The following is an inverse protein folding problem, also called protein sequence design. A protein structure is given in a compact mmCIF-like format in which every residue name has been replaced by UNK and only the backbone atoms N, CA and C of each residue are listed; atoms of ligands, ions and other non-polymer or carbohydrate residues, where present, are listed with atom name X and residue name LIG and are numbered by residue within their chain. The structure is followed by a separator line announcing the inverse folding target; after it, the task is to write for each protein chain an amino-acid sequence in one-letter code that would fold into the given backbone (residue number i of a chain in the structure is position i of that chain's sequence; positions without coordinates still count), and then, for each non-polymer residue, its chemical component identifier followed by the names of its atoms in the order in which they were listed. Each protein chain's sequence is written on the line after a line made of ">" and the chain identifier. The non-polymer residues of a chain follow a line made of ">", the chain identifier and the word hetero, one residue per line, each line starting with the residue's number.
data_IF_425752003776
#
_entry.id   IF_425752003776
#
_cell.length_a   1.000
_cell.length_b   1.000
_cell.length_c   1.000
_cell.angle_alpha   90.00
_cell.angle_beta   90.00
_cell.angle_gamma   90.00
#
_symmetry.space_group_name_H-M   'P 1'
#
loop_
_entity.id
_entity.type
_entity.pdbx_description
1 polymer ?
#
# COMPACT_ATOMS: atom_id res chain seq x y z
N UNK A 1 -0.35 -24.44 5.75
CA UNK A 1 -1.49 -22.80 5.33
C UNK A 1 -0.76 -22.18 4.14
N UNK A 2 -1.36 -22.12 3.16
CA UNK A 2 -1.15 -21.52 1.68
C UNK A 2 -0.54 -20.00 2.02
N UNK A 3 0.88 -19.58 1.09
CA UNK A 3 1.30 -18.74 0.81
C UNK A 3 1.13 -17.79 -0.06
N UNK A 4 0.36 -16.70 0.16
CA UNK A 4 -0.04 -15.70 -1.07
C UNK A 4 1.38 -15.23 -1.89
N UNK A 5 1.50 -15.29 -3.17
CA UNK A 5 2.39 -15.32 -4.01
C UNK A 5 1.81 -14.01 -5.22
N UNK A 6 2.30 -12.98 -4.54
CA UNK A 6 1.85 -11.46 -5.92
C UNK A 6 3.09 -11.22 -6.70
N UNK A 7 2.54 -10.56 -7.97
CA UNK A 7 3.56 -9.87 -8.76
C UNK A 7 3.18 -8.40 -9.35
N UNK A 8 3.10 -7.67 -9.12
CA UNK A 8 3.21 -6.05 -9.69
C UNK A 8 3.67 -5.52 -11.16
N UNK A 9 3.38 -5.33 -11.97
CA UNK A 9 3.80 -4.52 -13.20
C UNK A 9 2.90 -3.30 -13.30
N UNK A 10 4.09 -2.11 -14.00
CA UNK A 10 3.35 -1.33 -14.54
C UNK A 10 2.63 -1.75 -15.64
N UNK A 11 1.08 -0.74 -16.30
CA UNK A 11 0.22 -1.43 -17.83
C UNK A 11 1.24 0.30 -18.39
N UNK A 12 1.09 -0.78 -19.12
CA UNK A 12 1.78 0.32 -20.76
C UNK A 12 0.77 0.79 -21.41
N UNK A 13 -0.51 0.89 -21.40
CA UNK A 13 -1.59 1.58 -21.93
C UNK A 13 -3.26 1.22 -21.01
N UNK A 14 -4.04 2.37 -21.50
CA UNK A 14 -5.42 2.34 -20.72
C UNK A 14 -6.64 1.57 -21.51
N UNK A 15 -6.10 0.55 -22.30
CA UNK A 15 -6.99 -0.20 -23.23
C UNK A 15 -7.81 -1.44 -21.63
N UNK A 16 -7.21 -1.80 -20.95
CA UNK A 16 -7.56 -2.39 -19.73
C UNK A 16 -8.94 -1.82 -19.40
N UNK A 17 -9.55 -0.43 -19.74
CA UNK A 17 -10.66 0.42 -19.12
C UNK A 17 -11.85 -0.01 -19.59
N UNK A 18 -11.69 -0.57 -20.94
CA UNK A 18 -12.54 -0.96 -21.90
C UNK A 18 -13.19 -2.54 -21.43
N UNK A 19 -12.25 -3.14 -20.62
CA UNK A 19 -12.83 -4.32 -19.86
C UNK A 19 -13.66 -4.38 -18.60
N UNK A 20 -13.56 -3.42 -17.87
CA UNK A 20 -13.45 -3.16 -16.05
C UNK A 20 -15.74 -3.05 -16.25
N UNK A 21 -15.53 -3.85 -15.48
CA UNK A 21 -17.65 -4.05 -15.27
C UNK A 21 -17.59 -3.25 -13.91
N UNK A 22 -16.74 -2.85 -13.17
CA UNK A 22 -17.03 -1.58 -12.02
C UNK A 22 -15.66 -1.13 -11.34
N UNK A 23 -16.04 0.19 -11.14
CA UNK A 23 -14.92 1.05 -10.76
C UNK A 23 -15.47 1.68 -9.26
N UNK A 24 -14.46 1.60 -8.43
CA UNK A 24 -14.44 2.45 -6.94
C UNK A 24 -13.25 3.55 -7.00
N UNK A 25 -13.60 4.78 -6.49
CA UNK A 25 -12.72 5.52 -6.09
C UNK A 25 -12.30 5.22 -4.60
N UNK A 26 -10.35 5.25 -4.89
CA UNK A 26 -9.94 5.05 -3.80
C UNK A 26 -9.00 6.13 -3.70
N UNK A 27 -9.01 6.73 -2.37
CA UNK A 27 -8.20 7.94 -1.98
C UNK A 27 -7.35 7.07 -0.41
N UNK A 28 -6.11 7.72 -0.41
CA UNK A 28 -5.15 7.39 0.46
C UNK A 28 -4.19 8.35 1.09
N UNK A 29 -3.70 8.21 2.37
CA UNK A 29 -2.64 9.19 2.86
C UNK A 29 -1.88 8.03 3.54
N UNK A 30 -0.47 8.76 3.88
CA UNK A 30 0.17 8.01 4.80
C UNK A 30 0.26 8.77 6.27
N UNK A 31 0.42 8.55 7.17
CA UNK A 31 0.45 9.35 8.39
C UNK A 31 1.96 9.49 8.75
N UNK A 32 2.85 8.11 8.51
CA UNK A 32 4.22 8.50 8.63
C UNK A 32 4.99 8.92 7.46
N UNK A 33 6.11 9.90 7.58
CA UNK A 33 6.69 10.54 6.49
C UNK A 33 7.85 9.47 6.11
N UNK A 34 7.82 8.68 5.05
CA UNK A 34 8.81 7.71 4.73
C UNK A 34 9.91 8.32 4.13
N UNK A 35 10.66 9.93 4.57
CA UNK A 35 11.48 10.19 4.30
C UNK A 35 13.33 9.40 5.08
N UNK A 36 13.68 8.86 3.71
CA UNK A 36 15.01 8.15 3.71
C UNK A 36 16.31 9.06 3.85
N UNK A 37 15.88 10.29 3.36
CA UNK A 37 16.84 11.20 3.02
C UNK A 37 17.20 11.54 3.93
N UNK A 38 16.66 11.80 5.41
CA UNK A 38 17.87 12.08 6.65
C UNK A 38 18.17 10.93 6.96
N UNK A 39 19.38 10.34 7.42
CA UNK A 39 19.91 9.14 8.25
C UNK A 39 19.89 9.36 9.46
N UNK A 40 19.42 10.25 10.24
CA UNK A 40 19.66 11.12 11.26
C UNK A 40 18.38 10.91 12.34
N UNK A 41 17.21 10.77 10.98
CA UNK A 41 15.65 10.46 11.05
C UNK A 41 15.22 9.06 11.76
N UNK A 42 14.69 9.39 12.91
CA UNK A 42 14.70 7.84 13.72
C UNK A 42 13.83 6.66 12.68
N UNK A 43 14.66 5.64 13.00
CA UNK A 43 14.31 4.20 12.01
C UNK A 43 12.32 4.17 12.30
N UNK A 44 11.55 4.73 11.37
CA UNK A 44 10.25 4.33 11.35
C UNK A 44 10.16 2.62 11.19
N UNK A 45 9.46 2.42 12.56
CA UNK A 45 8.93 1.53 13.26
C UNK A 45 7.85 0.41 12.50
N UNK A 46 7.17 1.58 11.45
CA UNK A 46 6.03 0.93 10.79
C UNK A 46 5.62 2.04 9.92
N UNK A 47 4.98 1.60 8.69
CA UNK A 47 3.81 2.36 7.61
C UNK A 47 2.34 2.17 8.10
N UNK A 48 1.92 3.50 8.46
CA UNK A 48 0.36 3.48 8.89
C UNK A 48 0.11 4.54 7.35
N UNK A 49 -0.72 3.88 6.99
CA UNK A 49 -1.99 4.41 6.12
C UNK A 49 -3.40 4.28 6.27
N UNK A 50 -3.78 5.15 6.54
CA UNK A 50 -5.32 5.58 5.92
C UNK A 50 -5.93 5.68 4.77
N UNK A 51 -7.18 4.26 4.05
CA UNK A 51 -7.69 4.29 2.71
C UNK A 51 -8.97 4.53 2.86
N UNK A 52 -9.77 5.43 1.88
CA UNK A 52 -10.99 5.26 1.39
C UNK A 52 -11.45 4.66 0.05
N UNK A 53 -12.37 3.67 0.84
CA UNK A 53 -12.52 2.63 0.03
C UNK A 53 -14.59 3.38 -0.75
N UNK A 54 -14.98 4.19 -1.96
CA UNK A 54 -16.20 4.49 -1.56
C UNK A 54 -16.33 5.39 -0.61
N UNK A 55 -17.19 4.56 0.18
CA UNK A 55 -17.97 5.25 1.45
C UNK A 55 -17.34 4.09 2.87
N UNK A 56 -16.36 3.36 2.68
CA UNK A 56 -15.66 2.54 3.52
C UNK A 56 -13.69 3.66 3.78
N UNK A 57 -13.93 3.52 5.45
CA UNK A 57 -13.04 3.72 5.75
C UNK A 57 -11.33 2.51 6.05
N UNK A 58 -10.90 2.61 6.16
CA UNK A 58 -9.71 1.38 6.40
C UNK A 58 -8.29 2.21 7.23
N UNK A 59 -8.26 1.94 8.46
CA UNK A 59 -6.40 2.13 8.94
C UNK A 59 -5.73 0.80 8.71
N UNK A 60 -4.89 1.18 8.35
CA UNK A 60 -3.81 0.35 8.06
C UNK A 60 -2.43 0.42 8.86
N UNK A 61 -1.84 -0.51 9.29
CA UNK A 61 -0.79 -0.16 10.61
C UNK A 61 0.49 -1.85 9.69
N UNK A 62 1.65 -1.35 9.05
CA UNK A 62 2.07 -2.28 8.95
C UNK A 62 3.35 -2.23 9.10
N UNK A 63 4.53 -3.16 9.86
CA UNK A 63 5.81 -2.75 10.67
C UNK A 63 6.66 -2.87 9.50
N UNK A 64 7.66 -2.07 9.45
CA UNK A 64 9.01 -1.93 8.61
C UNK A 64 9.79 -2.39 9.06
N UNK A 65 9.82 -4.11 9.31
CA UNK A 65 10.44 -4.99 9.30
C UNK A 65 11.73 -5.26 8.22
N UNK A 66 12.85 -5.28 7.87
CA UNK A 66 13.38 -5.29 6.83
C UNK A 66 13.66 -6.79 6.45
N UNK A 67 12.40 -6.90 5.57
CA UNK A 67 12.94 -8.73 5.31
C UNK A 67 11.63 -8.79 4.40
N UNK A 68 11.46 -10.26 3.46
CA UNK A 68 10.08 -10.26 2.56
C UNK A 68 9.16 -11.30 3.59
N UNK A 69 9.05 -11.77 5.20
CA UNK A 69 8.33 -11.83 6.05
C UNK A 69 7.74 -11.18 6.56
N UNK A 70 6.21 -10.87 6.83
CA UNK A 70 5.52 -10.35 7.34
C UNK A 70 4.60 -10.82 8.43
N UNK A 71 4.70 -10.91 9.59
CA UNK A 71 3.28 -11.24 10.63
C UNK A 71 2.25 -10.53 10.11
N UNK A 72 0.97 -11.05 10.33
CA UNK A 72 -0.43 -10.18 9.84
C UNK A 72 -0.36 -9.92 11.58
#
# INVERSE_FOLDING_TARGET
>A
MAVEIERKFLVISKAWREHVVRETVFRQGYLTETNQHDATKTSQKSSVRVRIEGEQANLNIKSMTLGVQRLE
#
